data_IF_888245256866
#
_entry.id   IF_888245256866
#
_cell.length_a   1.000
_cell.length_b   1.000
_cell.length_c   1.000
_cell.angle_alpha   90.00
_cell.angle_beta   90.00
_cell.angle_gamma   90.00
#
_symmetry.space_group_name_H-M   'P 1'
#
loop_
_entity.id
_entity.type
_entity.pdbx_description
1 polymer ?
#
# COMPACT_ATOMS: atom_id res chain seq x y z
N UNK A 1 27.92 -57.62 20.22
CA UNK A 1 29.04 -56.66 19.70
C UNK A 1 29.06 -55.94 18.13
N UNK A 2 29.01 -57.06 17.41
CA UNK A 2 28.72 -55.99 15.59
C UNK A 2 27.79 -56.38 15.24
N UNK A 3 26.85 -57.39 15.93
CA UNK A 3 25.34 -58.02 15.16
C UNK A 3 24.57 -56.81 16.07
N UNK A 4 24.85 -56.49 17.21
CA UNK A 4 23.72 -55.65 17.82
C UNK A 4 23.80 -54.04 17.02
N UNK A 5 25.14 -53.47 17.15
CA UNK A 5 25.71 -52.75 16.14
C UNK A 5 24.58 -52.32 14.66
N UNK A 6 24.48 -53.66 14.17
CA UNK A 6 24.20 -53.76 12.59
C UNK A 6 22.44 -53.55 12.76
N UNK A 7 21.92 -54.31 13.95
CA UNK A 7 20.85 -54.46 14.10
C UNK A 7 20.27 -53.02 14.66
N UNK A 8 21.11 -52.03 15.24
CA UNK A 8 20.84 -51.02 15.79
C UNK A 8 20.84 -49.67 14.44
N UNK A 9 21.82 -50.02 13.52
CA UNK A 9 21.79 -49.23 12.39
C UNK A 9 20.75 -49.27 11.57
N UNK A 10 20.51 -50.64 11.00
CA UNK A 10 19.03 -51.04 10.10
C UNK A 10 18.18 -50.03 11.20
N UNK A 11 17.75 -50.24 12.67
CA UNK A 11 16.57 -49.74 13.31
C UNK A 11 17.03 -48.50 13.41
N UNK A 12 17.55 -47.53 13.11
CA UNK A 12 18.03 -46.03 13.11
C UNK A 12 17.80 -45.65 11.38
N UNK A 13 17.76 -46.65 10.49
CA UNK A 13 17.15 -46.36 9.03
C UNK A 13 15.91 -46.49 8.43
N UNK A 14 15.48 -47.34 9.76
CA UNK A 14 13.75 -47.32 9.33
C UNK A 14 13.50 -46.08 9.91
N UNK A 15 13.84 -45.75 11.38
CA UNK A 15 13.17 -44.87 11.69
C UNK A 15 13.37 -43.35 11.32
N UNK A 16 14.54 -43.20 10.67
CA UNK A 16 14.62 -41.90 9.51
C UNK A 16 13.75 -41.68 8.87
N UNK A 17 13.46 -43.41 7.61
CA UNK A 17 12.54 -43.20 7.17
C UNK A 17 11.03 -43.07 7.23
N UNK A 18 10.96 -43.88 8.63
CA UNK A 18 9.42 -43.47 9.08
C UNK A 18 9.33 -41.65 9.56
N UNK A 19 10.06 -41.38 10.13
CA UNK A 19 10.27 -39.94 10.35
C UNK A 19 10.10 -38.88 9.18
N UNK A 20 10.75 -39.10 7.78
CA UNK A 20 10.13 -38.32 6.44
C UNK A 20 9.23 -38.59 5.70
N UNK A 21 8.23 -39.90 5.79
CA UNK A 21 7.05 -40.10 5.77
C UNK A 21 6.06 -39.33 6.30
N UNK A 22 6.47 -39.08 7.75
CA UNK A 22 5.40 -38.40 8.66
C UNK A 22 5.58 -36.85 8.29
N UNK A 23 7.13 -36.44 8.28
CA UNK A 23 7.33 -34.87 8.19
C UNK A 23 6.26 -34.62 6.70
N UNK A 24 6.18 -35.46 5.68
CA UNK A 24 5.96 -35.55 4.77
C UNK A 24 4.10 -35.09 4.52
N UNK A 25 3.76 -36.13 4.93
CA UNK A 25 1.99 -36.13 5.47
C UNK A 25 1.85 -34.78 6.18
N UNK A 26 2.27 -34.39 7.28
CA UNK A 26 2.37 -33.39 8.03
C UNK A 26 2.24 -31.92 7.32
N UNK A 27 3.07 -31.67 6.45
CA UNK A 27 3.59 -30.90 5.57
C UNK A 27 2.63 -30.66 4.40
N UNK A 28 1.80 -31.59 4.12
CA UNK A 28 0.62 -31.86 2.72
C UNK A 28 -0.45 -31.82 3.94
N UNK A 29 -0.92 -31.46 4.96
CA UNK A 29 -2.29 -31.42 5.75
C UNK A 29 -1.43 -30.26 6.15
N UNK A 30 -0.81 -29.61 6.62
CA UNK A 30 -0.42 -28.07 6.41
C UNK A 30 -0.94 -26.89 5.55
N UNK A 31 -0.06 -27.39 4.71
CA UNK A 31 -0.45 -27.17 3.16
C UNK A 31 -2.15 -26.85 2.88
N UNK A 32 -2.61 -27.86 3.00
CA UNK A 32 -4.23 -28.19 2.45
C UNK A 32 -5.19 -27.17 3.71
N UNK A 33 -4.25 -26.80 4.99
CA UNK A 33 -4.98 -26.02 5.51
C UNK A 33 -4.72 -24.84 5.92
N UNK A 34 -3.41 -25.07 5.70
CA UNK A 34 -3.00 -22.94 5.97
C UNK A 34 -2.75 -22.09 4.26
N UNK A 35 -2.20 -23.32 3.20
CA UNK A 35 -1.71 -23.00 2.18
C UNK A 35 -2.92 -22.01 1.83
N UNK A 36 -2.46 -20.76 0.97
CA UNK A 36 -3.50 -19.51 0.30
C UNK A 36 -4.12 -20.51 -0.46
N UNK A 37 -5.70 -20.92 -0.48
CA UNK A 37 -6.68 -21.41 -1.23
C UNK A 37 -6.75 -20.55 -2.92
N UNK A 38 -5.95 -19.45 -2.76
CA UNK A 38 -6.22 -18.62 -3.99
C UNK A 38 -5.09 -19.09 -5.26
N UNK A 39 -4.75 -20.38 -5.33
CA UNK A 39 -3.68 -21.09 -6.36
C UNK A 39 -4.82 -22.05 -7.25
N UNK A 40 -5.84 -22.21 -6.49
CA UNK A 40 -6.88 -22.87 -7.89
C UNK A 40 -7.21 -22.44 -8.65
N UNK A 41 -6.47 -22.72 -9.50
CA UNK A 41 -6.37 -22.20 -11.49
C UNK A 41 -7.79 -22.27 -11.97
N UNK A 42 -8.45 -21.95 -12.10
CA UNK A 42 -10.19 -22.02 -12.55
C UNK A 42 -9.85 -22.43 -14.15
N UNK A 43 -10.76 -23.33 -14.33
CA UNK A 43 -10.59 -23.08 -15.96
C UNK A 43 -10.41 -21.74 -16.65
N UNK A 44 -11.46 -20.95 -16.32
CA UNK A 44 -11.55 -19.83 -16.54
C UNK A 44 -10.16 -19.10 -17.05
N UNK A 45 -9.49 -19.16 -15.90
CA UNK A 45 -8.12 -18.53 -15.74
C UNK A 45 -6.86 -19.24 -16.42
N UNK A 46 -7.36 -20.02 -16.82
CA UNK A 46 -6.34 -20.43 -18.19
C UNK A 46 -6.08 -19.86 -19.54
N UNK A 47 -7.89 -19.03 -19.78
CA UNK A 47 -7.73 -18.28 -20.96
C UNK A 47 -7.34 -16.95 -20.49
N UNK A 48 -6.85 -16.17 -19.40
CA UNK A 48 -6.44 -15.25 -19.22
C UNK A 48 -5.27 -14.46 -20.06
N UNK A 49 -4.37 -15.56 -20.20
CA UNK A 49 -2.83 -15.13 -20.94
C UNK A 49 -3.12 -15.68 -22.67
N UNK A 50 -4.54 -16.10 -23.25
CA UNK A 50 -3.90 -16.72 -24.16
C UNK A 50 -4.76 -15.30 -25.35
N UNK A 51 -4.51 -14.18 -24.75
CA UNK A 51 -4.79 -12.74 -25.77
C UNK A 51 -4.13 -12.80 -27.42
N UNK A 52 -3.11 -13.32 -26.98
CA UNK A 52 -2.32 -13.55 -28.75
C UNK A 52 -3.05 -14.37 -29.21
N UNK A 53 -3.46 -15.57 -29.12
CA UNK A 53 -4.05 -16.31 -29.91
C UNK A 53 -5.48 -16.21 -30.57
N UNK A 54 -6.07 -15.61 -29.77
CA UNK A 54 -7.60 -14.80 -29.80
C UNK A 54 -7.30 -13.82 -31.15
N UNK A 55 -6.64 -12.96 -30.79
CA UNK A 55 -5.80 -11.29 -31.77
C UNK A 55 -5.55 -12.29 -32.99
N UNK A 56 -4.92 -13.40 -32.88
CA UNK A 56 -4.51 -13.74 -34.30
C UNK A 56 -5.70 -14.39 -35.22
N UNK A 57 -6.25 -15.07 -34.70
CA UNK A 57 -7.62 -15.66 -35.37
C UNK A 57 -8.45 -14.27 -35.06
N UNK A 58 -8.31 -13.19 -34.88
CA UNK A 58 -9.33 -11.85 -35.49
C UNK A 58 -8.61 -11.13 -36.18
N UNK A 59 -7.56 -11.14 -36.45
CA UNK A 59 -6.50 -10.51 -37.40
C UNK A 59 -6.53 -10.89 -38.49
N UNK A 60 -7.49 -11.73 -39.08
CA UNK A 60 -8.16 -11.83 -40.52
C UNK A 60 -8.38 -10.40 -41.13
N UNK A 61 -7.80 -9.84 -41.86
CA UNK A 61 -8.60 -8.60 -42.21
C UNK A 61 -9.60 -8.01 -43.16
N UNK A 62 -10.32 -7.71 -42.51
CA UNK A 62 -11.48 -6.74 -43.07
C UNK A 62 -10.89 -5.22 -42.97
N UNK A 63 -10.80 -4.73 -44.11
CA UNK A 63 -10.17 -3.50 -43.77
C UNK A 63 -11.43 -2.50 -43.80
N UNK A 64 -11.51 -1.99 -42.27
CA UNK A 64 -12.96 -0.84 -41.81
C UNK A 64 -12.02 0.17 -41.24
N UNK A 65 -12.34 1.03 -41.52
CA UNK A 65 -11.67 2.57 -40.71
C UNK A 65 -12.72 2.73 -40.27
N UNK A 66 -12.18 2.62 -38.88
CA UNK A 66 -13.16 3.11 -37.32
C UNK A 66 -12.66 4.64 -37.07
N UNK A 67 -13.96 5.03 -36.94
CA UNK A 67 -13.80 6.71 -35.93
C UNK A 67 -14.25 6.08 -35.04
N UNK A 68 -13.10 6.90 -34.56
CA UNK A 68 -13.36 6.34 -32.71
C UNK A 68 -13.78 7.84 -31.79
N UNK A 69 -15.09 7.75 -31.85
CA UNK A 69 -15.80 9.01 -30.34
C UNK A 69 -14.73 9.41 -29.00
N UNK A 70 -14.66 10.54 -28.95
CA UNK A 70 -13.88 11.04 -27.81
C UNK A 70 -14.94 10.36 -26.55
N UNK A 71 -14.00 9.90 -25.78
CA UNK A 71 -15.35 9.29 -24.55
C UNK A 71 -15.04 10.18 -23.28
N UNK A 72 -16.03 10.12 -22.76
CA UNK A 72 -16.33 10.92 -21.35
C UNK A 72 -15.52 10.02 -20.44
N UNK A 73 -14.81 10.45 -19.68
CA UNK A 73 -14.01 9.83 -18.61
C UNK A 73 -14.33 10.02 -17.80
N UNK A 74 -15.50 9.14 -16.89
CA UNK A 74 -16.28 9.17 -15.29
C UNK A 74 -14.42 9.53 -14.36
N UNK A 75 -14.38 10.54 -13.52
CA UNK A 75 -13.70 10.34 -13.16
C UNK A 75 -13.56 9.98 -11.95
N UNK A 76 -13.17 8.64 -11.57
CA UNK A 76 -12.80 7.82 -10.55
C UNK A 76 -11.89 8.51 -9.51
N UNK A 77 -12.99 8.58 -8.23
CA UNK A 77 -12.23 9.42 -7.42
C UNK A 77 -13.12 8.94 -6.07
N UNK A 78 -12.40 9.40 -4.60
CA UNK A 78 -13.67 9.14 -3.76
C UNK A 78 -14.58 10.27 -3.70
N UNK A 79 -15.56 9.94 -3.38
CA UNK A 79 -16.81 10.49 -3.13
C UNK A 79 -16.65 11.59 -1.95
N UNK A 80 -16.94 12.37 -2.12
CA UNK A 80 -16.55 13.62 -0.79
C UNK A 80 -17.44 12.83 0.60
N UNK A 81 -17.17 13.36 1.72
CA UNK A 81 -18.09 12.89 2.81
C UNK A 81 -19.69 13.48 2.46
N UNK A 82 -21.06 12.81 2.96
CA UNK A 82 -22.38 13.50 3.36
C UNK A 82 -22.18 15.02 3.70
N UNK A 83 -22.97 16.04 3.13
CA UNK A 83 -22.80 17.70 3.64
C UNK A 83 -23.57 17.21 5.20
N UNK A 84 -24.53 16.13 4.91
CA UNK A 84 -25.49 16.09 6.24
C UNK A 84 -24.77 15.55 8.18
N UNK A 85 -24.02 15.62 8.00
CA UNK A 85 -23.29 14.93 8.91
C UNK A 85 -22.46 16.33 9.64
N UNK A 86 -21.99 16.30 11.09
CA UNK A 86 -22.36 17.67 11.84
C UNK A 86 -20.49 17.53 11.70
N UNK A 87 -19.64 18.65 11.26
CA UNK A 87 -18.47 18.99 11.21
C UNK A 87 -18.16 19.60 11.90
N UNK A 88 -17.17 19.27 12.88
CA UNK A 88 -15.94 19.88 13.85
C UNK A 88 -14.95 20.40 13.05
N UNK A 89 -15.01 21.83 13.15
CA UNK A 89 -13.50 21.97 12.67
C UNK A 89 -12.32 22.25 13.90
N UNK A 90 -10.84 21.98 13.85
CA UNK A 90 -9.82 21.74 14.19
C UNK A 90 -8.30 22.64 13.36
N UNK A 91 -8.42 24.13 13.68
CA UNK A 91 -7.06 24.78 13.57
C UNK A 91 -5.74 24.02 13.87
N UNK A 92 -4.99 23.86 12.83
CA UNK A 92 -3.40 23.36 13.55
C UNK A 92 -2.69 24.84 12.77
N UNK A 93 -2.02 25.50 13.46
CA UNK A 93 -1.41 26.73 13.63
C UNK A 93 0.19 26.00 13.94
N UNK A 94 1.34 26.79 13.54
CA UNK A 94 2.80 26.66 13.69
C UNK A 94 2.82 26.84 15.09
N UNK A 95 3.89 25.56 15.77
CA UNK A 95 4.50 26.34 16.60
C UNK A 95 4.78 27.70 17.14
N UNK A 96 5.02 28.15 17.99
CA UNK A 96 5.38 30.09 18.11
C UNK A 96 6.97 30.05 17.82
N UNK A 97 8.40 28.78 18.26
CA UNK A 97 9.39 29.16 17.40
C UNK A 97 9.41 28.66 15.73
N UNK A 98 8.65 28.33 15.46
CA UNK A 98 8.59 27.75 13.81
C UNK A 98 7.97 28.93 13.17
N UNK A 99 7.72 30.07 13.78
CA UNK A 99 6.78 31.32 12.78
C UNK A 99 7.94 32.11 12.37
N UNK A 100 8.89 31.69 12.64
CA UNK A 100 10.26 32.77 12.32
C UNK A 100 10.82 32.50 10.82
N UNK A 101 11.71 32.93 10.24
CA UNK A 101 12.11 32.59 8.54
C UNK A 101 13.52 32.32 9.19
N UNK A 102 13.58 31.42 8.41
CA UNK A 102 15.05 30.85 9.23
C UNK A 102 16.50 31.57 8.08
N UNK A 103 16.22 32.65 7.27
CA UNK A 103 16.99 33.40 6.20
C UNK A 103 16.80 34.92 6.77
N UNK A 104 16.00 35.36 7.05
CA UNK A 104 15.53 36.72 7.41
C UNK A 104 15.37 36.94 8.82
N UNK A 105 15.42 35.98 9.64
CA UNK A 105 14.55 36.38 11.34
C UNK A 105 13.22 36.96 11.12
N UNK A 106 12.46 36.98 10.18
CA UNK A 106 11.09 37.89 9.98
C UNK A 106 9.69 36.76 10.03
N UNK A 107 8.80 37.21 11.00
CA UNK A 107 7.70 36.67 11.38
C UNK A 107 7.00 35.98 10.02
N UNK A 108 6.62 34.92 9.99
CA UNK A 108 5.62 34.28 8.72
C UNK A 108 4.21 34.89 8.83
N UNK A 109 4.04 35.13 7.18
CA UNK A 109 2.86 35.75 7.19
C UNK A 109 1.74 34.76 6.35
N UNK A 110 0.86 34.41 6.78
CA UNK A 110 -0.49 33.43 6.91
C UNK A 110 -1.06 33.54 5.01
N UNK A 111 -0.67 32.87 4.52
CA UNK A 111 -0.89 32.82 2.92
C UNK A 111 -2.48 32.00 2.41
N UNK A 112 -2.54 31.25 3.32
CA UNK A 112 -3.60 29.70 2.93
C UNK A 112 -3.76 28.64 3.81
N UNK A 113 -4.80 27.64 3.70
CA UNK A 113 -5.01 26.44 4.58
C UNK A 113 -5.05 25.73 3.46
N UNK A 114 -4.78 24.42 4.24
CA UNK A 114 -5.13 23.09 3.66
C UNK A 114 -5.64 22.57 4.16
N UNK A 115 -7.57 22.14 3.91
CA UNK A 115 -8.47 21.50 4.69
C UNK A 115 -8.43 19.63 4.30
N UNK A 116 -8.44 19.09 5.38
CA UNK A 116 -8.87 17.22 5.21
C UNK A 116 -9.87 17.09 6.04
N UNK A 117 -10.62 16.24 5.81
CA UNK A 117 -11.28 15.62 6.62
C UNK A 117 -11.35 14.51 7.05
N UNK A 118 -11.99 14.04 7.63
CA UNK A 118 -11.67 12.25 8.46
C UNK A 118 -13.19 12.11 9.16
N UNK A 119 -13.60 10.91 8.66
CA UNK A 119 -15.14 10.59 9.56
C UNK A 119 -14.58 10.27 10.92
N UNK A 120 -15.28 10.38 12.30
CA UNK A 120 -15.02 10.29 13.51
C UNK A 120 -16.49 9.59 13.53
N UNK A 121 -16.28 8.36 14.55
CA UNK A 121 -17.23 7.16 14.75
C UNK A 121 -17.48 7.43 16.31
N UNK A 122 -17.95 8.35 16.69
CA UNK A 122 -18.23 8.13 18.44
C UNK A 122 -19.71 7.24 18.63
N UNK A 123 -19.68 6.32 19.62
CA UNK A 123 -20.84 4.88 19.68
C UNK A 123 -22.09 5.35 19.65
N UNK A 124 -22.20 6.82 19.48
CA UNK A 124 -23.93 7.45 19.36
C UNK A 124 -24.18 8.45 18.32
N UNK A 125 -22.86 8.96 17.79
CA UNK A 125 -22.70 9.92 16.81
C UNK A 125 -21.95 9.71 15.77
N UNK A 126 -21.92 10.39 14.51
CA UNK A 126 -20.98 10.10 13.09
C UNK A 126 -20.63 11.52 12.95
N UNK A 127 -19.66 12.27 13.16
CA UNK A 127 -19.20 13.43 13.10
C UNK A 127 -18.27 13.61 11.74
N UNK A 128 -17.94 14.58 10.95
CA UNK A 128 -16.69 14.93 10.49
C UNK A 128 -15.85 15.82 10.98
N UNK A 129 -14.62 15.51 11.12
CA UNK A 129 -13.72 15.95 11.58
C UNK A 129 -12.74 17.09 10.15
N UNK A 130 -12.94 18.09 10.25
CA UNK A 130 -12.13 19.16 9.03
C UNK A 130 -10.76 20.05 9.94
N UNK A 131 -10.07 19.23 9.60
CA UNK A 131 -8.57 19.58 10.04
C UNK A 131 -8.48 20.66 8.92
N UNK A 132 -7.87 22.46 9.51
CA UNK A 132 -7.24 23.13 8.75
C UNK A 132 -5.98 23.97 9.43
N UNK A 133 -5.18 23.07 7.89
CA UNK A 133 -3.83 23.41 8.25
C UNK A 133 -3.66 24.87 7.88
N UNK A 134 -2.86 25.68 8.60
CA UNK A 134 -2.50 26.53 8.47
C UNK A 134 -0.93 26.86 7.30
N UNK A 135 -1.07 27.91 6.49
CA UNK A 135 0.23 27.43 5.19
C UNK A 135 0.56 28.93 5.74
N UNK A 136 2.11 29.12 5.61
CA UNK A 136 2.66 30.53 5.96
C UNK A 136 3.91 30.58 5.14
N UNK A 137 3.89 32.03 4.85
CA UNK A 137 5.38 32.25 3.75
C UNK A 137 5.94 33.31 4.49
N UNK A 138 7.23 33.51 4.14
CA UNK A 138 8.59 34.42 4.15
C UNK A 138 8.14 35.55 3.34
N UNK A 139 8.11 36.64 3.61
CA UNK A 139 8.18 37.64 2.36
C UNK A 139 9.48 38.08 1.53
N UNK A 140 10.58 37.11 1.75
CA UNK A 140 11.53 37.14 0.99
C UNK A 140 11.10 35.93 -0.10
N UNK A 141 10.20 35.55 -0.03
CA UNK A 141 10.19 34.43 -1.15
C UNK A 141 10.64 32.80 -0.91
N UNK A 142 11.49 32.83 -0.26
CA UNK A 142 12.41 31.70 0.03
C UNK A 142 11.93 30.53 1.21
N UNK A 143 10.43 31.31 2.16
CA UNK A 143 10.08 30.02 3.14
C UNK A 143 9.11 30.11 3.17
N UNK A 144 8.43 28.62 2.76
CA UNK A 144 6.79 28.59 3.04
C UNK A 144 6.47 27.00 4.03
N UNK A 145 5.84 27.43 5.12
CA UNK A 145 5.67 26.29 5.97
C UNK A 145 4.53 26.09 6.16
N UNK A 146 4.12 24.79 6.11
CA UNK A 146 2.78 24.23 6.49
C UNK A 146 2.61 23.71 8.24
N UNK A 147 1.28 23.97 9.21
CA UNK A 147 1.22 23.24 10.11
C UNK A 147 1.52 22.27 10.11
N UNK A 148 1.61 20.92 11.01
CA UNK A 148 1.73 19.56 10.77
C UNK A 148 1.23 18.79 10.60
N UNK A 149 0.70 17.61 10.25
CA UNK A 149 -0.27 17.21 10.07
C UNK A 149 -0.62 16.04 11.13
N UNK A 150 -1.98 16.31 11.41
CA UNK A 150 -2.27 15.34 13.11
C UNK A 150 -1.67 14.14 12.93
N UNK A 151 -1.57 13.06 13.81
CA UNK A 151 -1.06 11.67 13.87
C UNK A 151 -2.51 11.30 13.45
N UNK A 152 -1.90 9.78 12.16
CA UNK A 152 -2.99 9.70 11.77
C UNK A 152 -2.50 7.56 11.87
N UNK A 153 -3.65 6.89 11.85
CA UNK A 153 -3.53 5.76 12.40
C UNK A 153 -2.94 4.58 11.39
N UNK A 154 -3.16 5.15 9.86
CA UNK A 154 -2.42 4.84 9.10
C UNK A 154 -1.54 6.04 8.35
N UNK A 155 0.11 5.39 8.56
CA UNK A 155 1.06 6.53 7.61
C UNK A 155 0.47 6.62 6.61
N UNK A 156 0.31 8.04 5.76
CA UNK A 156 -0.04 8.48 4.53
C UNK A 156 0.75 7.57 3.34
N UNK A 157 0.44 6.53 2.92
CA UNK A 157 1.42 5.78 1.79
C UNK A 157 1.34 6.87 0.34
N UNK A 158 1.85 7.87 0.50
CA UNK A 158 2.48 8.67 -0.47
C UNK A 158 3.81 8.70 -0.71
N UNK A 159 4.18 7.05 -1.09
CA UNK A 159 5.37 6.43 -1.73
C UNK A 159 5.28 7.46 -3.19
N UNK A 160 5.64 8.49 -2.95
CA UNK A 160 6.05 9.36 -4.30
C UNK A 160 6.30 10.85 -3.34
N UNK A 161 7.28 10.64 -2.82
CA UNK A 161 8.42 11.88 -2.53
C UNK A 161 10.00 11.47 -2.28
N UNK A 162 10.43 10.39 -3.04
CA UNK A 162 12.02 9.76 -3.67
C UNK A 162 12.60 11.51 -3.35
N UNK A 163 12.91 11.79 -2.41
CA UNK A 163 13.37 13.44 -2.44
C UNK A 163 13.94 13.67 -1.13
N UNK A 164 14.98 12.22 0.08
CA UNK A 164 16.05 12.56 1.10
C UNK A 164 16.31 11.38 0.94
N UNK A 165 17.58 12.07 0.46
CA UNK A 165 18.84 10.96 0.34
C UNK A 165 19.30 10.30 1.92
N UNK A 166 18.71 9.21 1.71
CA UNK A 166 19.58 8.62 2.87
C UNK A 166 20.63 7.31 1.90
N UNK A 167 21.85 7.17 1.65
CA UNK A 167 22.29 6.84 1.61
C UNK A 167 22.63 6.21 2.69
N UNK A 168 22.94 4.53 2.56
CA UNK A 168 23.16 3.57 3.37
C UNK A 168 23.31 2.28 2.44
N UNK A 169 24.69 1.79 2.26
CA UNK A 169 24.46 0.37 1.54
C UNK A 169 23.91 -1.25 2.03
N UNK A 170 23.16 -1.68 1.36
CA UNK A 170 23.02 -2.81 1.96
C UNK A 170 23.53 -3.82 0.93
N UNK A 171 23.73 -5.10 0.68
CA UNK A 171 24.83 -5.83 -0.42
C UNK A 171 23.75 -6.55 -1.19
N UNK A 172 24.36 -7.10 -1.85
CA UNK A 172 23.83 -7.55 -3.04
C UNK A 172 23.21 -9.09 -2.91
N UNK A 173 22.31 -9.18 -2.74
CA UNK A 173 21.90 -11.12 -2.39
C UNK A 173 22.29 -11.47 -4.31
N UNK A 174 23.51 -12.28 -4.49
CA UNK A 174 23.37 -13.47 -5.26
C UNK A 174 22.83 -14.46 -5.03
N UNK A 175 22.20 -14.78 -6.52
CA UNK A 175 21.89 -16.03 -7.08
C UNK A 175 21.76 -17.03 -6.54
#
# INVERSE_FOLDING_TARGET
>A
MQADKQTVLQKNEQLKSQVTLLQEQLNLVLAKRYAASSEKISPDQIHLFNEAEVDALALMPEEDETTVPTHTRRKRGRKPLPEALPRVEVVHTLAEGEQYCPHDGNVLNEIGEVTSEQLDIVPAKIQVIRHIRKKYACTCGQCIKTAPLPAQPMPNRSWMNCGAGWITPYPKCHR
#
